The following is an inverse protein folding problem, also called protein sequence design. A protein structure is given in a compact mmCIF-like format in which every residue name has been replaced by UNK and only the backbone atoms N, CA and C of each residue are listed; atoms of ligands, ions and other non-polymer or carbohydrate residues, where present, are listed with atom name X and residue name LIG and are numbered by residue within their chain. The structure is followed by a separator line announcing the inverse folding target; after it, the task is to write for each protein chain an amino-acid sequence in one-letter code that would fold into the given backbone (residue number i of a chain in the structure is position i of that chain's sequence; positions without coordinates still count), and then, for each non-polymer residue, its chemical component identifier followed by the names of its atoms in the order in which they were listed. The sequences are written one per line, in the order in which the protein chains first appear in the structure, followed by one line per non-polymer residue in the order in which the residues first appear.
data_IF_161204754672
#
_entry.id   IF_161204754672
#
_cell.length_a   1.000
_cell.length_b   1.000
_cell.length_c   1.000
_cell.angle_alpha   90.00
_cell.angle_beta   90.00
_cell.angle_gamma   90.00
#
_symmetry.space_group_name_H-M   'P 1'
#
loop_
_entity.id
_entity.type
_entity.pdbx_description
1 polymer ?
#
# COMPACT_ATOMS: atom_id res chain seq x y z
N UNK A 1 14.10 -11.77 3.70
CA UNK A 1 13.05 -10.50 2.80
C UNK A 1 12.38 -10.11 3.51
N UNK A 2 12.64 -8.74 3.08
CA UNK A 2 11.95 -7.83 3.99
C UNK A 2 10.60 -7.89 3.06
N UNK A 3 9.45 -7.74 4.07
CA UNK A 3 8.20 -7.58 2.86
C UNK A 3 7.19 -6.49 3.50
N UNK A 4 6.65 -5.83 2.57
CA UNK A 4 6.17 -4.53 2.61
C UNK A 4 4.59 -4.45 1.72
N UNK A 5 3.68 -4.49 3.38
CA UNK A 5 2.23 -3.93 2.80
C UNK A 5 1.96 -3.18 2.26
N UNK A 6 1.67 -2.71 1.11
CA UNK A 6 1.79 -0.99 0.72
C UNK A 6 -0.12 -1.12 0.33
N UNK A 7 -0.73 0.24 1.46
CA UNK A 7 -1.70 0.81 1.15
C UNK A 7 -1.48 1.06 0.26
N UNK A 8 -2.94 1.74 -0.56
CA UNK A 8 -3.70 2.52 -1.47
C UNK A 8 -3.00 4.04 -1.76
N UNK A 9 -2.83 4.66 -0.18
CA UNK A 9 -2.16 5.87 0.23
C UNK A 9 -0.77 6.42 -0.23
N UNK A 10 -0.01 5.08 -0.23
CA UNK A 10 1.38 5.19 -0.39
C UNK A 10 1.43 4.55 -1.90
N UNK A 11 0.53 3.67 -2.37
CA UNK A 11 0.96 2.95 -3.63
C UNK A 11 0.35 3.96 -4.77
N UNK A 12 -0.29 5.11 -4.27
CA UNK A 12 -0.40 5.80 -5.73
C UNK A 12 0.83 7.39 -5.89
N UNK A 13 1.47 7.53 -4.82
CA UNK A 13 2.55 7.94 -5.13
C UNK A 13 3.79 7.69 -6.15
N UNK A 14 3.86 6.10 -6.24
CA UNK A 14 4.41 5.20 -7.45
C UNK A 14 4.48 6.04 -9.01
N UNK A 15 2.74 6.48 -9.27
CA UNK A 15 2.43 7.13 -9.98
C UNK A 15 2.25 8.54 -10.29
N UNK A 16 2.04 9.10 -8.94
CA UNK A 16 2.07 10.59 -9.32
C UNK A 16 2.63 11.27 -8.23
N UNK A 17 3.54 12.21 -8.72
CA UNK A 17 4.44 13.00 -7.81
C UNK A 17 3.72 13.98 -6.82
N UNK A 18 4.50 13.67 -5.08
CA UNK A 18 3.86 14.01 -3.96
C UNK A 18 5.11 13.75 -2.92
N UNK A 19 4.55 14.43 -1.86
CA UNK A 19 5.46 14.28 -0.48
C UNK A 19 5.26 12.68 -0.39
N UNK A 20 6.78 12.21 -0.53
CA UNK A 20 6.69 10.94 0.28
C UNK A 20 6.64 9.98 -1.27
N UNK A 21 6.87 10.17 -2.47
CA UNK A 21 7.16 9.59 -3.49
C UNK A 21 8.63 9.11 -3.56
N UNK A 22 9.64 9.84 -3.71
CA UNK A 22 11.13 9.46 -3.36
C UNK A 22 11.10 7.86 -2.49
N UNK A 23 10.66 7.90 -1.19
CA UNK A 23 10.41 6.46 -0.58
C UNK A 23 9.92 5.54 -1.45
N UNK A 24 8.52 5.56 -1.84
CA UNK A 24 7.46 4.57 -2.56
C UNK A 24 8.55 4.19 -3.72
N UNK A 25 9.11 5.23 -4.45
CA UNK A 25 10.02 4.63 -5.54
C UNK A 25 11.16 3.54 -5.18
N UNK A 26 11.94 4.67 -4.14
CA UNK A 26 13.15 3.30 -3.86
C UNK A 26 12.72 2.21 -3.23
N UNK A 27 11.49 1.74 -2.82
CA UNK A 27 10.39 0.72 -2.50
C UNK A 27 10.10 0.08 -3.58
N UNK A 28 9.22 0.05 -4.27
CA UNK A 28 9.33 -0.08 -5.62
C UNK A 28 9.75 -1.11 -6.66
N UNK A 29 10.92 -0.05 -6.43
CA UNK A 29 12.20 -0.57 -7.04
C UNK A 29 12.92 -1.72 -6.64
N UNK A 30 12.95 -1.71 -5.43
CA UNK A 30 13.49 -3.12 -4.56
C UNK A 30 12.22 -4.20 -5.02
N UNK A 31 11.25 -3.85 -4.35
CA UNK A 31 10.30 -5.14 -5.02
C UNK A 31 10.55 -5.47 -6.44
N UNK A 32 10.88 -4.60 -7.36
CA UNK A 32 10.19 -5.26 -8.81
C UNK A 32 11.83 -5.69 -9.01
N UNK A 33 13.25 -5.65 -8.67
CA UNK A 33 14.45 -5.86 -8.45
C UNK A 33 14.42 -7.55 -7.83
N UNK A 34 13.23 -7.89 -7.03
CA UNK A 34 13.19 -8.81 -5.95
C UNK A 34 14.38 -8.65 -4.89
N UNK A 35 14.63 -7.46 -4.56
CA UNK A 35 15.06 -7.33 -2.76
C UNK A 35 14.42 -7.18 -1.91
N UNK A 36 13.05 -6.98 -2.42
CA UNK A 36 12.16 -6.98 -1.24
C UNK A 36 11.15 -7.43 -1.52
N UNK A 37 9.86 -7.93 -1.12
CA UNK A 37 8.35 -8.95 -1.23
C UNK A 37 7.49 -7.60 -0.97
N UNK A 38 6.49 -6.96 -2.09
CA UNK A 38 5.52 -6.15 -1.81
C UNK A 38 3.88 -7.19 -1.98
N UNK A 39 3.40 -6.51 -1.40
CA UNK A 39 1.99 -7.01 -0.89
C UNK A 39 1.16 -5.98 -0.86
N UNK A 40 0.12 -6.25 -1.43
CA UNK A 40 -1.20 -5.57 -1.72
C UNK A 40 -2.36 -5.89 -1.82
N UNK A 41 -3.41 -5.70 -1.11
CA UNK A 41 -4.93 -5.68 -1.37
C UNK A 41 -5.50 -5.67 -2.92
N UNK A 42 -6.01 -6.70 -2.99
CA UNK A 42 -6.59 -6.04 -4.69
C UNK A 42 -7.64 -5.26 -4.91
N UNK A 43 -8.27 -4.24 -3.81
CA UNK A 43 -8.91 -3.69 -3.66
C UNK A 43 -7.76 -2.20 -3.82
N UNK A 44 -6.68 -2.03 -3.53
CA UNK A 44 -5.47 -1.04 -3.81
C UNK A 44 -5.72 -0.84 -5.62
N UNK A 45 -5.60 -1.73 -6.46
CA UNK A 45 -5.88 -1.47 -8.02
C UNK A 45 -6.68 -0.52 -8.04
N UNK A 46 -8.00 -0.60 -7.68
CA UNK A 46 -9.30 -0.46 -8.34
C UNK A 46 -9.07 1.05 -7.80
N UNK A 47 -8.90 1.42 -6.35
CA UNK A 47 -8.46 2.61 -5.82
C UNK A 47 -7.62 3.61 -5.88
N UNK A 48 -6.50 3.04 -6.72
CA UNK A 48 -5.02 3.61 -7.35
C UNK A 48 -5.73 3.84 -8.43
N UNK A 49 -6.12 3.46 -9.53
CA UNK A 49 -6.47 2.96 -10.80
C UNK A 49 -7.99 4.43 -10.57
N UNK A 50 -8.68 4.89 -9.88
CA UNK A 50 -10.27 5.13 -9.12
C UNK A 50 -9.30 6.57 -9.28
N UNK A 51 -8.21 6.92 -8.20
CA UNK A 51 -7.48 8.34 -8.44
C UNK A 51 -6.74 8.96 -8.92
N UNK A 52 -6.18 8.00 -9.89
CA UNK A 52 -5.27 8.60 -11.10
C UNK A 52 -6.55 9.27 -12.44
N UNK A 53 -7.36 8.33 -12.76
CA UNK A 53 -8.44 9.09 -13.00
C UNK A 53 -9.32 9.82 -12.84
N UNK A 54 -9.57 10.16 -11.49
CA UNK A 54 -9.73 11.88 -11.12
C UNK A 54 -9.02 12.37 -11.18
N UNK A 55 -7.53 12.24 -10.95
CA UNK A 55 -6.78 13.23 -11.49
C UNK A 55 -6.31 13.55 -13.13
N UNK A 56 -6.83 12.46 -14.04
CA UNK A 56 -7.19 12.95 -15.16
C UNK A 56 -8.60 13.49 -15.72
N UNK A 57 -9.11 13.80 -14.68
CA UNK A 57 -10.55 14.50 -15.58
C UNK A 57 -10.70 16.00 -14.60
N UNK A 58 -9.58 16.03 -13.89
CA UNK A 58 -9.45 17.22 -12.98
C UNK A 58 -8.09 17.40 -13.83
N UNK A 59 -7.76 17.29 -15.13
CA UNK A 59 -6.65 18.20 -15.41
C UNK A 59 -5.44 17.98 -15.33
N UNK A 60 -5.10 17.59 -13.87
CA UNK A 60 -4.07 17.28 -13.69
C UNK A 60 -3.16 16.29 -14.42
N UNK A 61 -3.60 15.28 -14.76
CA UNK A 61 -3.10 14.47 -15.39
C UNK A 61 -3.42 14.49 -16.80
N UNK A 62 -2.42 14.47 -18.29
CA UNK A 62 -3.29 14.23 -19.66
C UNK A 62 -3.47 13.17 -20.13
N UNK A 63 -4.56 12.96 -20.85
CA UNK A 63 -4.52 11.76 -21.12
C UNK A 63 -3.79 10.45 -21.79
N UNK A 64 -2.76 11.09 -21.89
CA UNK A 64 -1.62 10.37 -22.32
C UNK A 64 -0.82 9.31 -21.87
N UNK A 65 -0.22 10.63 -20.46
CA UNK A 65 0.36 10.03 -19.81
C UNK A 65 -0.27 9.08 -18.55
N UNK A 66 -1.59 9.46 -18.38
CA UNK A 66 -2.91 8.65 -17.60
C UNK A 66 -2.66 7.24 -18.39
N UNK A 67 -2.64 6.95 -19.65
CA UNK A 67 -2.87 5.26 -20.17
C UNK A 67 -1.18 5.01 -20.02
N UNK A 68 -0.36 5.54 -20.12
CA UNK A 68 1.24 5.28 -19.86
C UNK A 68 1.16 4.61 -18.37
N UNK A 69 0.96 5.79 -17.61
CA UNK A 69 0.57 4.91 -15.79
C UNK A 69 0.46 4.42 -15.67
N UNK A 70 -1.28 3.99 -16.22
CA UNK A 70 -1.83 2.53 -15.89
C UNK A 70 -0.78 1.33 -16.90
N UNK A 71 -0.05 1.32 -17.74
CA UNK A 71 0.86 0.38 -18.20
C UNK A 71 1.67 0.21 -17.42
N UNK A 72 2.49 0.71 -17.11
CA UNK A 72 3.15 0.82 -15.94
C UNK A 72 3.00 0.07 -14.86
N UNK A 73 1.67 0.67 -13.71
CA UNK A 73 1.23 -0.70 -12.91
C UNK A 73 1.42 -1.87 -13.15
N UNK A 74 0.08 -1.83 -14.23
CA UNK A 74 0.33 -3.54 -14.39
C UNK A 74 1.42 -3.65 -14.90
N UNK A 75 2.50 -3.69 -15.27
CA UNK A 75 4.11 -4.27 -15.44
C UNK A 75 4.69 -4.76 -14.06
N UNK A 76 4.31 -3.58 -13.16
CA UNK A 76 5.22 -3.47 -11.76
C UNK A 76 4.09 -4.93 -10.74
N UNK A 77 2.71 -4.53 -11.23
CA UNK A 77 2.03 -5.50 -10.24
C UNK A 77 2.47 -6.89 -10.80
N UNK A 78 2.73 -7.31 -11.79
CA UNK A 78 3.49 -8.77 -11.43
C UNK A 78 5.04 -9.21 -10.62
N UNK A 79 5.38 -7.70 -10.20
CA UNK A 79 6.65 -8.51 -9.01
C UNK A 79 5.32 -8.22 -7.78
N UNK A 80 4.30 -8.42 -7.48
CA UNK A 80 3.64 -8.19 -6.27
C UNK A 80 2.49 -9.63 -5.68
N UNK A 81 2.81 -9.30 -4.85
CA UNK A 81 1.52 -10.80 -4.33
C UNK A 81 0.40 -9.98 -4.08
N UNK A 82 -0.62 -10.19 -4.67
CA UNK A 82 -1.79 -9.46 -4.39
C UNK A 82 -3.09 -10.37 -3.97
N UNK A 83 -3.15 -9.86 -2.41
CA UNK A 83 -3.98 -10.49 -1.62
C UNK A 83 -5.40 -10.54 -1.94
N UNK A 84 -6.20 -11.14 -2.00
CA UNK A 84 -7.74 -11.08 -2.89
C UNK A 84 -8.75 -11.13 -1.80
N UNK A 85 -9.34 -9.87 -1.97
CA UNK A 85 -10.85 -9.75 -0.94
C UNK A 85 -11.45 -10.44 -1.01
N UNK A 86 -11.61 -11.03 -0.13
CA UNK A 86 -12.90 -12.32 0.11
C UNK A 86 -13.70 -11.74 1.51
N UNK A 87 -14.79 -12.73 1.32
CA UNK A 87 -15.70 -12.41 2.84
C UNK A 87 -15.14 -12.47 4.45
N UNK A 88 -14.31 -13.06 4.14
CA UNK A 88 -13.29 -13.77 5.63
C UNK A 88 -13.12 -12.37 6.21
N UNK A 89 -12.03 -11.13 4.60
CA UNK A 89 -11.70 -10.09 5.33
C UNK A 89 -12.52 -9.11 5.47
N UNK A 90 -13.70 -9.46 4.56
CA UNK A 90 -15.17 -8.00 4.86
C UNK A 90 -15.50 -8.83 6.11
N UNK A 91 -15.97 -9.54 6.47
CA UNK A 91 -16.53 -9.89 7.92
C UNK A 91 -15.67 -9.43 9.22
N UNK A 92 -14.32 -9.80 8.66
CA UNK A 92 -13.14 -9.56 10.25
C UNK A 92 -12.65 -7.83 9.96
N UNK A 93 -12.87 -7.43 8.99
CA UNK A 93 -12.90 -6.27 8.94
C UNK A 93 -13.84 -5.15 9.68
N UNK A 94 -15.00 -5.31 10.25
CA UNK A 94 -16.33 -4.84 10.83
C UNK A 94 -15.23 -4.71 12.06
N UNK A 95 -14.51 -5.53 12.75
CA UNK A 95 -14.50 -4.96 14.31
C UNK A 95 -13.04 -4.20 14.28
N UNK A 96 -12.92 -3.98 13.15
CA UNK A 96 -11.21 -2.72 13.09
C UNK A 96 -12.69 -1.60 12.71
N UNK A 97 -13.31 -1.59 12.17
CA UNK A 97 -14.46 -0.04 11.98
C UNK A 97 -14.89 0.40 13.23
N UNK A 98 -15.34 -0.68 13.83
CA UNK A 98 -15.76 -0.67 15.60
C UNK A 98 -14.55 0.03 16.36
N UNK A 99 -13.39 -0.61 16.30
CA UNK A 99 -12.25 -0.26 17.65
C UNK A 99 -11.81 0.60 17.22
N UNK A 100 -11.54 1.02 15.72
CA UNK A 100 -10.29 2.20 15.76
C UNK A 100 -11.30 3.26 14.79
N UNK A 101 -12.71 3.08 14.17
CA UNK A 101 -13.62 4.14 13.79
C UNK A 101 -12.96 4.45 12.48
N UNK A 102 -12.30 3.00 11.87
CA UNK A 102 -11.86 3.64 10.33
C UNK A 102 -12.91 3.20 9.50
N UNK A 103 -12.60 4.15 7.93
CA UNK A 103 -13.81 3.43 7.41
C UNK A 103 -13.18 2.35 6.44
N UNK A 104 -14.05 2.39 5.43
CA UNK A 104 -14.29 0.66 5.23
C UNK A 104 -12.91 -0.14 4.20
N UNK A 105 -12.62 0.99 3.94
CA UNK A 105 -11.59 0.60 2.35
C UNK A 105 -10.22 0.45 3.40
N UNK A 106 -9.70 1.80 4.59
CA UNK A 106 -8.84 1.52 5.66
C UNK A 106 -8.66 0.43 6.56
N UNK A 107 -10.32 -0.57 7.14
CA UNK A 107 -10.59 -1.19 7.82
C UNK A 107 -10.17 -2.81 6.93
N UNK A 108 -10.76 -2.66 5.94
CA UNK A 108 -9.88 -4.27 4.80
C UNK A 108 -8.79 -3.81 4.47
N UNK A 109 -7.82 -3.47 4.33
CA UNK A 109 -6.52 -2.71 4.49
C UNK A 109 -5.91 -3.54 5.25
N UNK A 110 -6.21 -2.98 6.37
CA UNK A 110 -5.74 -3.47 7.98
C UNK A 110 -5.64 -5.08 8.22
N UNK A 111 -6.92 -5.43 8.05
CA UNK A 111 -7.05 -6.97 8.10
C UNK A 111 -6.73 -7.64 7.08
N UNK A 112 -6.39 -6.94 5.83
CA UNK A 112 -5.24 -8.10 4.78
C UNK A 112 -4.00 -7.55 5.43
N UNK A 113 -3.79 -6.72 5.82
CA UNK A 113 -1.79 -6.80 6.45
C UNK A 113 -1.89 -7.49 7.98
N UNK A 114 -3.00 -7.58 8.52
CA UNK A 114 -2.48 -8.31 9.88
C UNK A 114 -2.94 -10.21 9.51
N UNK A 115 -3.68 -9.98 8.87
CA UNK A 115 -3.85 -11.40 8.10
C UNK A 115 -3.00 -12.25 7.55
N UNK A 116 -1.94 -11.25 6.58
CA UNK A 116 -0.88 -11.65 5.72
C UNK A 116 0.56 -12.14 6.83
N UNK A 117 0.50 -10.87 8.10
CA UNK A 117 1.46 -10.97 8.80
C UNK A 117 1.61 -12.01 9.51
N UNK A 118 0.01 -12.72 10.18
CA UNK A 118 -0.20 -14.21 10.81
C UNK A 118 0.36 -15.31 10.28
N UNK A 119 -0.21 -15.46 8.82
CA UNK A 119 0.78 -16.47 7.63
C UNK A 119 2.35 -16.62 8.04
N UNK A 120 2.78 -15.84 7.89
CA UNK A 120 4.14 -15.54 7.84
C UNK A 120 4.82 -16.02 8.99
N UNK A 121 6.32 -16.81 8.84
CA UNK A 121 7.44 -16.67 9.87
C UNK A 121 7.58 -15.59 10.96
N UNK A 122 7.66 -15.54 11.76
CA UNK A 122 7.67 -14.39 12.67
C UNK A 122 9.38 -13.70 12.41
N UNK A 123 10.25 -14.64 11.74
CA UNK A 123 11.71 -14.00 11.49
C UNK A 123 11.95 -13.32 9.91
N UNK A 124 10.31 -13.16 9.18
CA UNK A 124 10.19 -12.05 8.78
C UNK A 124 9.75 -10.81 8.91
N UNK A 125 11.14 -9.84 8.26
CA UNK A 125 10.67 -8.14 8.69
C UNK A 125 9.49 -8.04 7.83
N UNK A 126 8.45 -7.38 8.63
CA UNK A 126 7.05 -6.96 7.72
C UNK A 126 6.76 -5.76 8.46
N UNK A 127 6.95 -4.98 7.45
CA UNK A 127 6.58 -3.68 7.50
C UNK A 127 5.20 -2.96 6.90
N UNK A 128 3.94 -2.17 7.36
CA UNK A 128 3.29 -2.09 6.81
C UNK A 128 3.04 -0.57 6.67
N UNK A 129 2.66 -0.39 4.72
CA UNK A 129 3.54 0.73 4.99
C UNK A 129 2.02 1.95 4.17
N UNK A 130 1.68 3.02 5.07
CA UNK A 130 0.76 3.60 4.09
C UNK A 130 1.36 6.07 4.51
N UNK A 131 0.37 6.40 4.28
CA UNK A 131 0.21 7.76 4.39
C UNK A 131 -0.50 8.17 5.46
N UNK A 132 -2.26 7.69 5.90
CA UNK A 132 -2.88 7.53 6.76
C UNK A 132 -2.59 7.53 7.91
N UNK A 133 -2.97 8.82 8.96
CA UNK A 133 -2.01 8.97 10.27
C UNK A 133 -3.19 7.80 11.21
N UNK A 134 -4.10 8.03 10.98
CA UNK A 134 -4.91 6.82 11.60
C UNK A 134 -5.16 5.61 11.25
N UNK A 135 -4.67 5.17 10.66
CA UNK A 135 -4.64 3.48 9.66
C UNK A 135 -3.11 3.23 10.23
N UNK A 136 -2.31 4.30 10.32
CA UNK A 136 -0.79 3.71 10.99
C UNK A 136 -0.67 3.27 12.59
N UNK A 137 -2.02 4.28 13.08
CA UNK A 137 -2.18 4.11 14.24
C UNK A 137 -2.76 3.06 14.87
N UNK A 138 -3.61 2.66 13.84
CA UNK A 138 -4.35 0.93 14.04
C UNK A 138 -3.19 -0.01 14.21
N UNK A 139 -3.03 0.49 12.87
CA UNK A 139 -1.71 -0.78 12.40
C UNK A 139 -0.70 -1.07 13.78
N UNK A 140 -0.45 0.23 14.20
CA UNK A 140 0.82 0.10 15.89
C UNK A 140 0.40 -1.07 16.45
N UNK A 141 -1.46 -0.69 17.30
CA UNK A 141 -2.02 -1.12 18.04
C UNK A 141 -2.33 -2.26 17.90
N UNK A 142 -2.38 -3.24 16.31
CA UNK A 142 -2.13 -4.39 15.85
C UNK A 142 -0.69 -4.86 16.17
N UNK A 143 0.66 -4.60 16.32
CA UNK A 143 2.29 -4.96 16.69
C UNK A 143 3.00 -5.17 15.32
N UNK A 144 2.18 -4.02 14.06
CA UNK A 144 2.84 -4.18 12.80
C UNK A 144 3.82 -3.15 13.36
N UNK A 145 4.90 -3.56 12.53
CA UNK A 145 5.94 -2.21 11.95
C UNK A 145 5.25 -1.58 11.14
N UNK A 146 5.45 0.02 11.36
CA UNK A 146 5.11 1.03 10.61
C UNK A 146 6.24 1.58 9.42
N UNK A 147 5.74 1.84 8.20
CA UNK A 147 6.27 3.06 7.64
C UNK A 147 5.64 4.30 7.14
N UNK A 148 5.33 5.46 7.64
CA UNK A 148 5.17 6.80 6.69
C UNK A 148 5.83 6.94 5.39
N UNK A 149 5.85 6.79 4.24
CA UNK A 149 6.60 7.70 3.12
C UNK A 149 6.68 9.25 3.14
N UNK A 150 6.00 9.79 3.96
CA UNK A 150 6.13 11.09 3.83
C UNK A 150 6.83 11.57 4.83
N UNK A 151 7.68 11.07 6.19
CA UNK A 151 8.37 11.10 7.06
C UNK A 151 9.89 11.16 6.28
N UNK A 152 10.55 12.73 6.91
CA UNK A 152 11.78 12.90 6.28
C UNK A 152 12.86 11.71 6.25
N UNK A 153 12.61 10.57 7.00
CA UNK A 153 13.87 9.87 7.02
C UNK A 153 13.11 8.42 6.24
N UNK A 154 11.73 8.46 5.91
CA UNK A 154 11.65 7.16 5.15
C UNK A 154 12.19 6.61 4.12
N UNK A 155 13.08 7.45 2.92
CA UNK A 155 13.71 7.16 2.36
C UNK A 155 14.99 6.48 3.25
N UNK A 156 15.96 6.51 3.90
CA UNK A 156 16.86 5.82 4.64
C UNK A 156 16.13 4.59 4.95
N UNK A 157 15.03 4.81 5.56
CA UNK A 157 14.63 3.34 6.35
C UNK A 157 14.11 2.08 5.35
N UNK A 158 13.60 2.71 4.19
CA UNK A 158 13.72 1.74 3.00
C UNK A 158 14.95 0.74 1.93
N UNK A 159 16.10 2.24 2.12
CA UNK A 159 16.95 1.49 1.43
C UNK A 159 17.51 0.02 2.26
N UNK A 160 17.41 -1.20 1.15
CA UNK A 160 17.73 -2.13 1.68
C UNK A 160 18.95 -2.11 1.42
#
# INVERSE_FOLDING_TARGET
MRQFYIDTSALVKRYHDEIGTEAVNILVDAIVSGRANGLILSLALTETISTLNRKMNERVLDKGLFHKLITVLYEELQHFTILSLDDRKVLSSIAYIMQYSLNSADALHLTAAVMARQSMDTRNDYVFVSCDKRLLTAAKKEKLSVLNPEQKDAARVVKL
#
